data_IF_070550609358
#
_entry.id   IF_070550609358
#
_cell.length_a   1.000
_cell.length_b   1.000
_cell.length_c   1.000
_cell.angle_alpha   90.00
_cell.angle_beta   90.00
_cell.angle_gamma   90.00
#
_symmetry.space_group_name_H-M   'P 1'
#
loop_
_entity.id
_entity.type
_entity.pdbx_description
1 polymer ?
#
# COMPACT_ATOMS: atom_id res chain seq x y z
N UNK A 1 -14.64 -18.77 7.79
CA UNK A 1 -15.22 -17.51 8.31
C UNK A 1 -16.21 -16.63 7.92
N UNK A 2 -17.39 -16.45 8.28
CA UNK A 2 -18.36 -15.20 8.49
C UNK A 2 -18.05 -13.86 7.29
N UNK A 3 -18.19 -13.25 6.98
CA UNK A 3 -17.97 -12.18 5.86
C UNK A 3 -17.80 -11.05 7.08
N UNK A 4 -19.05 -11.07 7.81
CA UNK A 4 -18.57 -10.30 9.35
C UNK A 4 -17.76 -10.62 10.22
N UNK A 5 -16.87 -11.31 10.50
CA UNK A 5 -15.86 -11.65 10.92
C UNK A 5 -14.66 -10.77 11.07
N UNK A 6 -14.31 -11.09 9.25
CA UNK A 6 -13.51 -10.53 8.85
C UNK A 6 -13.54 -9.30 8.55
N UNK A 7 -14.82 -8.58 8.41
CA UNK A 7 -14.88 -6.98 8.11
C UNK A 7 -14.19 -6.56 9.67
N UNK A 8 -14.33 -7.26 10.90
CA UNK A 8 -13.62 -6.41 12.18
C UNK A 8 -12.14 -6.50 12.63
N UNK A 9 -11.44 -7.68 11.72
CA UNK A 9 -10.05 -8.29 11.58
C UNK A 9 -9.19 -7.49 10.41
N UNK A 10 -10.51 -6.90 9.37
CA UNK A 10 -9.47 -6.38 8.64
C UNK A 10 -8.43 -4.93 9.16
N UNK A 11 -9.33 -3.89 10.08
CA UNK A 11 -8.61 -3.00 10.10
C UNK A 11 -7.48 -3.45 11.24
N UNK A 12 -7.71 -4.01 12.15
CA UNK A 12 -6.90 -4.69 12.75
C UNK A 12 -5.69 -4.49 12.55
N UNK A 13 -5.46 -5.85 11.31
CA UNK A 13 -4.67 -5.91 10.59
C UNK A 13 -4.07 -4.96 10.12
N UNK A 14 -5.05 -4.11 9.23
CA UNK A 14 -4.31 -2.92 8.29
C UNK A 14 -3.58 -2.24 9.29
N UNK A 15 -3.67 -2.19 10.41
CA UNK A 15 -3.40 -1.10 11.31
C UNK A 15 -1.67 -1.62 11.90
N UNK A 16 -1.68 -2.90 12.27
CA UNK A 16 -0.55 -3.74 12.58
C UNK A 16 0.64 -3.65 11.37
N UNK A 17 -0.55 -3.68 10.61
CA UNK A 17 0.87 -3.63 9.26
C UNK A 17 1.38 -2.75 8.90
N UNK A 18 0.88 -1.33 8.95
CA UNK A 18 1.36 0.00 8.63
C UNK A 18 2.47 0.15 9.80
N UNK A 19 1.94 -0.21 11.17
CA UNK A 19 3.02 0.26 11.92
C UNK A 19 4.55 -0.48 11.99
N UNK A 20 4.47 -2.11 11.56
CA UNK A 20 5.25 -2.87 10.98
C UNK A 20 6.02 -2.17 9.80
N UNK A 21 5.53 -1.66 9.28
CA UNK A 21 6.25 -0.98 7.59
C UNK A 21 6.79 -0.05 8.30
N UNK A 22 7.06 0.93 9.17
CA UNK A 22 7.19 1.52 10.13
C UNK A 22 8.34 1.10 10.69
N UNK A 23 8.53 -0.20 11.33
CA UNK A 23 9.75 -0.77 12.24
C UNK A 23 10.46 -1.57 11.36
N UNK A 24 10.10 -1.99 9.54
CA UNK A 24 10.79 -2.32 8.61
C UNK A 24 11.79 -1.80 8.37
N UNK A 25 11.35 -0.21 7.54
CA UNK A 25 11.49 1.42 6.90
C UNK A 25 12.81 1.48 7.98
N UNK A 26 12.58 1.20 9.17
CA UNK A 26 13.59 2.05 10.09
C UNK A 26 15.12 1.21 10.25
N UNK A 27 14.57 0.05 10.46
CA UNK A 27 15.68 -1.04 11.07
C UNK A 27 15.99 -0.93 9.10
N UNK A 28 16.06 -0.80 8.19
CA UNK A 28 16.47 -1.46 6.77
C UNK A 28 17.55 -0.01 6.51
N UNK A 29 16.42 1.52 7.05
CA UNK A 29 17.15 2.70 7.13
C UNK A 29 18.73 2.60 7.86
N UNK A 30 18.64 1.96 8.54
CA UNK A 30 19.68 2.30 9.52
C UNK A 30 20.88 1.28 9.24
N UNK A 31 20.45 0.12 8.57
CA UNK A 31 21.51 -0.71 8.03
C UNK A 31 22.41 0.14 6.65
N UNK A 32 21.73 0.48 5.74
CA UNK A 32 22.27 1.12 5.19
C UNK A 32 22.82 2.80 5.21
N UNK A 33 23.07 2.72 6.82
CA UNK A 33 23.64 4.48 7.76
C UNK A 33 22.83 5.53 7.02
N UNK A 34 21.82 5.64 6.46
CA UNK A 34 20.72 6.46 5.78
C UNK A 34 21.39 7.14 4.42
N UNK A 35 22.01 5.99 3.92
CA UNK A 35 22.35 6.86 2.67
C UNK A 35 20.87 6.49 1.21
N UNK A 36 20.64 4.91 1.56
CA UNK A 36 19.10 4.72 0.85
C UNK A 36 18.06 4.23 1.95
N UNK A 37 17.25 5.12 1.60
CA UNK A 37 15.76 5.00 2.27
C UNK A 37 14.27 4.05 1.82
N UNK A 38 14.88 3.27 1.59
CA UNK A 38 13.72 1.93 1.64
C UNK A 38 12.01 2.15 2.33
N UNK A 39 11.38 2.24 2.03
CA UNK A 39 10.33 2.25 2.25
C UNK A 39 9.15 1.01 2.44
N UNK A 40 9.23 0.23 3.47
CA UNK A 40 8.35 -0.61 3.39
C UNK A 40 6.41 -0.16 3.01
N UNK A 41 5.74 -0.51 2.28
CA UNK A 41 4.24 -0.85 1.74
C UNK A 41 3.35 -2.06 2.25
N UNK A 42 3.69 -2.44 2.77
CA UNK A 42 3.17 -3.20 3.10
C UNK A 42 1.54 -3.34 3.42
N UNK A 43 1.02 -2.49 4.10
CA UNK A 43 -0.12 -1.86 3.95
C UNK A 43 -0.73 -1.70 2.61
N UNK A 44 0.05 -1.11 1.86
CA UNK A 44 -0.53 -0.82 0.01
C UNK A 44 -0.67 -1.97 -0.34
N UNK A 45 -0.23 -3.15 0.04
CA UNK A 45 0.06 -4.51 -0.50
C UNK A 45 -1.62 -5.14 0.21
N UNK A 46 -1.62 -4.80 1.22
CA UNK A 46 -2.75 -5.75 1.89
C UNK A 46 -3.65 -4.93 1.74
N UNK A 47 -4.18 -3.59 2.00
CA UNK A 47 -5.53 -3.04 1.03
C UNK A 47 -5.64 -3.12 -0.14
N UNK A 48 -4.85 -3.61 -1.30
CA UNK A 48 -5.12 -4.37 -2.12
C UNK A 48 -5.68 -5.26 -2.35
N UNK A 49 -5.79 -6.34 -1.51
CA UNK A 49 -6.56 -7.51 -1.29
C UNK A 49 -7.91 -7.53 -0.60
N UNK A 50 -7.26 -6.26 0.29
CA UNK A 50 -8.89 -5.77 1.28
C UNK A 50 -10.03 -5.28 0.86
N UNK A 51 -9.74 -5.32 -0.32
CA UNK A 51 -11.16 -3.73 -1.69
C UNK A 51 -11.49 -5.34 -1.95
N UNK A 52 -11.26 -6.66 -1.33
CA UNK A 52 -11.79 -7.16 -2.43
C UNK A 52 -13.02 -8.28 -1.57
N UNK A 53 -12.82 -7.86 -0.63
CA UNK A 53 -13.22 -8.29 0.81
C UNK A 53 -14.46 -7.62 1.47
N UNK A 54 -14.30 -6.61 1.10
CA UNK A 54 -15.47 -5.24 1.65
C UNK A 54 -16.20 -4.29 0.59
N UNK A 55 -17.48 -4.06 1.50
CA UNK A 55 -17.80 -3.06 0.74
C UNK A 55 -17.02 -1.66 0.49
N UNK A 56 -17.54 -1.25 -0.64
CA UNK A 56 -16.18 0.06 -1.42
C UNK A 56 -16.38 1.16 -0.03
N UNK A 57 -17.44 1.55 0.51
CA UNK A 57 -17.74 2.57 1.04
C UNK A 57 -16.87 2.23 2.31
N UNK A 58 -17.44 1.12 3.24
CA UNK A 58 -16.20 0.32 4.39
C UNK A 58 -14.83 0.71 4.39
N UNK A 59 -13.97 0.45 3.39
CA UNK A 59 -12.90 0.33 2.61
C UNK A 59 -11.94 1.59 2.47
N UNK A 60 -12.91 2.89 2.06
CA UNK A 60 -12.48 4.14 1.89
C UNK A 60 -12.36 4.73 2.95
N UNK A 61 -13.45 4.59 3.67
CA UNK A 61 -13.43 5.30 5.19
C UNK A 61 -12.58 4.85 5.84
N UNK A 62 -12.20 3.77 5.85
CA UNK A 62 -10.86 2.80 6.80
C UNK A 62 -9.54 3.18 6.35
N UNK A 63 -9.26 3.75 5.05
CA UNK A 63 -8.33 4.02 4.69
C UNK A 63 -8.26 5.38 4.88
N UNK A 64 -9.03 6.25 4.67
CA UNK A 64 -9.15 7.68 5.27
C UNK A 64 -8.57 7.87 6.87
N UNK A 65 -9.56 6.77 7.44
CA UNK A 65 -9.51 7.02 9.28
C UNK A 65 -7.57 6.23 9.49
N UNK A 66 -7.46 5.47 9.11
CA UNK A 66 -5.91 4.71 8.82
C UNK A 66 -4.70 5.71 7.83
N UNK A 67 -5.00 6.35 6.97
CA UNK A 67 -4.40 7.58 6.85
C UNK A 67 -3.92 8.65 7.52
N UNK A 68 -4.87 9.27 8.14
CA UNK A 68 -4.81 9.78 9.03
C UNK A 68 -4.02 9.69 10.07
N UNK A 69 -4.00 8.49 10.81
CA UNK A 69 -2.79 8.05 11.50
C UNK A 69 -1.45 8.06 10.95
N UNK A 70 -1.71 7.87 9.86
CA UNK A 70 -0.19 7.44 8.86
C UNK A 70 0.32 8.38 9.04
N UNK A 71 -0.42 9.82 8.26
CA UNK A 71 0.21 11.17 8.25
C UNK A 71 0.69 11.89 9.69
N UNK A 72 0.09 11.37 11.09
CA UNK A 72 0.43 11.98 11.89
C UNK A 72 1.70 11.23 12.42
N UNK A 73 2.13 10.10 12.32
CA UNK A 73 2.84 8.94 12.77
C UNK A 73 3.93 8.82 12.14
N UNK A 74 4.09 9.34 10.45
CA UNK A 74 5.23 9.03 9.93
C UNK A 74 5.62 10.14 9.07
N UNK A 75 4.43 11.46 8.49
CA UNK A 75 4.92 12.60 7.99
C UNK A 75 5.13 13.95 8.79
N UNK A 76 3.85 13.61 9.82
CA UNK A 76 4.31 14.73 11.34
C UNK A 76 2.85 16.23 10.65
N UNK A 77 2.66 15.46 9.16
CA UNK A 77 1.34 16.70 8.54
C UNK A 77 0.64 15.71 8.15
N UNK A 78 -0.85 16.48 8.59
CA UNK A 78 -2.26 15.95 7.84
C UNK A 78 -2.83 16.11 6.69
N UNK A 79 -2.95 15.20 6.00
CA UNK A 79 -3.38 15.81 4.85
C UNK A 79 -3.08 14.43 3.32
N UNK A 80 -2.01 14.27 3.37
CA UNK A 80 -1.25 13.31 2.57
C UNK A 80 -1.69 12.35 2.20
N UNK A 81 -1.50 11.11 3.42
CA UNK A 81 -2.01 9.93 3.12
C UNK A 81 -3.73 9.91 3.41
N UNK A 82 -4.15 10.47 4.24
CA UNK A 82 -5.48 10.80 4.40
C UNK A 82 -6.01 11.03 3.19
N UNK A 83 -5.47 11.50 1.86
CA UNK A 83 -6.04 11.61 0.96
C UNK A 83 -5.46 10.83 -0.28
N UNK A 84 -4.25 10.20 -0.31
CA UNK A 84 -3.89 9.12 -1.53
C UNK A 84 -4.95 7.90 -1.02
N UNK A 85 -4.23 7.39 0.18
CA UNK A 85 -5.20 5.79 0.39
C UNK A 85 -6.93 5.48 -0.16
N UNK A 86 -7.51 6.64 0.60
CA UNK A 86 -8.65 6.39 -0.47
C UNK A 86 -8.85 6.65 -1.46
N UNK A 87 -8.15 7.37 -2.36
CA UNK A 87 -7.91 7.29 -3.70
C UNK A 87 -7.24 6.07 -4.02
N UNK A 88 -6.61 5.54 -3.92
CA UNK A 88 -5.57 3.96 -3.78
C UNK A 88 -6.83 3.29 -3.81
N UNK A 89 -6.99 3.21 -2.87
CA UNK A 89 -8.49 2.40 -2.74
C UNK A 89 -9.42 2.30 -3.87
N UNK A 90 -9.87 3.41 -3.57
CA UNK A 90 -10.87 3.58 -5.37
C UNK A 90 -10.23 3.29 -6.31
N UNK A 91 -9.01 3.54 -6.35
CA UNK A 91 -8.52 2.60 -7.84
C UNK A 91 -8.88 1.77 -8.07
N UNK A 92 -8.21 0.88 -6.64
CA UNK A 92 -8.12 -0.72 -6.48
C UNK A 92 -9.52 -1.21 -7.01
N UNK A 93 -10.07 -0.74 -6.38
CA UNK A 93 -11.48 -0.83 -6.78
C UNK A 93 -12.14 -0.79 -8.22
N UNK A 94 -11.88 -0.41 -8.92
CA UNK A 94 -12.90 0.09 -10.36
C UNK A 94 -11.77 -1.41 -11.08
N UNK A 95 -10.43 -1.17 -10.74
CA UNK A 95 -9.44 -2.26 -11.77
C UNK A 95 -9.66 -3.83 -11.35
N UNK A 96 -10.59 -3.98 -9.86
CA UNK A 96 -10.52 -5.17 -9.42
C UNK A 96 -10.23 -6.58 -10.40
N UNK A 97 -11.74 -6.53 -11.53
CA UNK A 97 -11.82 -7.88 -11.87
C UNK A 97 -10.24 -8.11 -12.82
N UNK A 98 -9.85 -6.63 -13.27
CA UNK A 98 -8.29 -7.19 -13.75
C UNK A 98 -7.50 -7.11 -13.14
N UNK A 99 -7.09 -7.05 -11.62
CA UNK A 99 -5.90 -6.94 -10.95
C UNK A 99 -5.84 -8.41 -10.36
N UNK A 100 -7.04 -9.50 -10.38
CA UNK A 100 -7.10 -10.43 -10.04
C UNK A 100 -7.45 -11.43 -10.60
N UNK A 101 -6.96 -11.51 -11.94
CA UNK A 101 -7.07 -12.17 -13.34
C UNK A 101 -5.52 -13.04 -13.16
N UNK A 102 -4.32 -12.20 -12.90
CA UNK A 102 -3.30 -13.13 -13.06
C UNK A 102 -2.06 -12.83 -11.62
N UNK A 103 -1.49 -13.44 -11.08
CA UNK A 103 -0.37 -13.36 -10.29
C UNK A 103 0.27 -12.25 -10.66
N UNK A 104 1.02 -12.19 -12.04
CA UNK A 104 1.47 -10.86 -12.61
C UNK A 104 0.40 -9.63 -12.87
N UNK A 105 -0.68 -9.66 -12.92
CA UNK A 105 -1.32 -8.13 -12.80
C UNK A 105 -1.26 -8.07 -11.66
N UNK A 106 -1.46 -8.56 -10.70
CA UNK A 106 -1.28 -8.04 -9.17
C UNK A 106 0.08 -7.79 -8.93
N UNK A 107 1.01 -8.40 -9.39
CA UNK A 107 2.35 -7.66 -9.28
C UNK A 107 2.70 -6.16 -9.50
N UNK A 108 2.50 -6.07 -10.98
CA UNK A 108 2.26 -4.75 -11.86
C UNK A 108 1.36 -4.03 -11.31
N UNK A 109 0.48 -4.13 -10.25
CA UNK A 109 -0.54 -2.83 -9.74
C UNK A 109 0.15 -3.12 -8.29
N UNK A 110 0.73 -3.55 -7.94
CA UNK A 110 1.36 -3.20 -7.06
C UNK A 110 2.71 -2.49 -6.99
N UNK A 111 3.47 -2.51 -7.85
CA UNK A 111 4.14 -1.56 -8.39
C UNK A 111 3.94 -0.17 -8.80
N UNK A 112 2.50 -0.34 -9.50
CA UNK A 112 2.27 1.17 -9.77
C UNK A 112 1.46 1.80 -8.63
N UNK A 113 0.76 0.93 -7.86
CA UNK A 113 0.09 1.81 -6.23
C UNK A 113 1.18 2.24 -5.27
N UNK A 114 2.65 1.76 -5.27
CA UNK A 114 3.61 1.93 -4.50
C UNK A 114 4.45 3.03 -5.09
N UNK A 115 4.72 2.79 -6.54
CA UNK A 115 5.57 4.44 -7.21
C UNK A 115 4.51 5.25 -7.35
N UNK A 116 2.95 5.22 -7.40
CA UNK A 116 2.16 6.05 -7.49
C UNK A 116 2.01 7.06 -5.88
N UNK A 117 2.07 6.27 -4.92
CA UNK A 117 1.98 6.76 -3.42
C UNK A 117 3.31 7.94 -3.13
N UNK A 118 4.41 7.15 -3.69
CA UNK A 118 5.77 7.82 -3.47
C UNK A 118 5.90 9.05 -4.37
N UNK A 119 5.42 9.38 -5.41
CA UNK A 119 5.73 10.08 -6.55
C UNK A 119 4.53 10.79 -5.86
N UNK A 120 3.29 10.64 -5.74
CA UNK A 120 2.63 12.12 -5.36
C UNK A 120 2.83 12.59 -3.79
N UNK A 121 3.22 11.36 -2.75
CA UNK A 121 3.21 12.16 -1.83
C UNK A 121 4.68 12.97 -1.85
N UNK A 122 5.80 13.02 -2.62
CA UNK A 122 6.90 13.47 -2.98
C UNK A 122 6.44 14.65 -3.58
N UNK A 123 5.57 15.03 -4.64
CA UNK A 123 4.78 16.40 -5.41
C UNK A 123 4.26 16.80 -4.19
N UNK A 124 2.99 16.22 -3.49
CA UNK A 124 2.35 17.13 -2.61
C UNK A 124 3.04 18.00 -1.29
N UNK A 125 3.99 16.81 -0.74
CA UNK A 125 5.37 17.69 0.09
C UNK A 125 6.40 19.20 -0.37
N UNK A 126 5.97 18.58 -1.74
CA UNK A 126 7.03 19.95 -2.22
C UNK A 126 6.40 21.16 -2.62
N UNK A 127 5.09 20.58 -3.09
CA UNK A 127 3.93 21.83 -3.41
C UNK A 127 3.49 22.64 -1.87
N UNK A 128 4.00 22.05 -0.76
CA UNK A 128 3.63 22.94 0.56
C UNK A 128 4.98 23.15 0.94
N UNK A 129 5.73 23.66 0.58
CA UNK A 129 7.26 23.90 1.05
C UNK A 129 7.71 22.81 2.23
N UNK A 130 7.24 21.56 2.18
CA UNK A 130 8.21 20.99 3.60
C UNK A 130 9.44 20.41 3.00
N UNK A 131 9.49 19.78 1.67
CA UNK A 131 10.86 19.58 0.92
C UNK A 131 11.01 20.30 -0.47
N UNK A 132 12.72 19.83 -0.19
CA UNK A 132 13.40 20.03 -1.34
C UNK A 132 13.59 18.98 -2.59
N UNK A 133 12.85 18.58 -3.59
CA UNK A 133 12.67 17.97 -4.47
C UNK A 133 13.84 18.31 -5.38
N UNK A 134 15.26 16.95 -5.37
CA UNK A 134 15.68 16.90 -6.01
C UNK A 134 15.47 15.21 -7.24
N UNK A 135 14.72 15.35 -8.67
CA UNK A 135 14.24 14.41 -8.74
C UNK A 135 14.89 13.06 -8.96
N UNK A 136 16.21 13.45 -9.57
CA UNK A 136 17.28 12.66 -9.38
C UNK A 136 17.38 11.51 -8.22
N UNK A 137 17.66 12.82 -7.64
CA UNK A 137 18.05 12.21 -6.15
C UNK A 137 16.76 11.11 -4.93
N UNK A 138 15.45 11.62 -5.51
CA UNK A 138 14.69 10.83 -5.00
C UNK A 138 14.66 9.39 -6.04
N UNK A 139 14.46 9.51 -6.98
CA UNK A 139 14.39 8.49 -8.10
C UNK A 139 15.72 7.62 -7.43
N UNK A 140 16.80 7.43 -7.73
CA UNK A 140 18.29 6.76 -6.56
C UNK A 140 18.11 6.51 -5.46
N UNK A 141 18.25 6.99 -4.44
CA UNK A 141 17.93 7.01 -3.16
C UNK A 141 16.39 6.53 -2.48
N UNK A 142 15.68 6.68 -3.14
CA UNK A 142 14.44 6.73 -2.12
C UNK A 142 13.30 6.01 -2.98
N UNK A 143 13.07 6.19 -4.32
CA UNK A 143 11.91 5.33 -5.42
C UNK A 143 12.59 3.87 -5.49
N UNK A 144 13.39 3.74 -6.56
CA UNK A 144 14.13 2.82 -6.47
C UNK A 144 14.74 1.66 -5.64
N UNK A 145 15.07 2.12 -4.31
CA UNK A 145 15.29 0.59 -3.30
C UNK A 145 13.73 0.47 -3.03
N UNK A 146 12.73 1.47 -2.59
CA UNK A 146 11.36 1.11 -1.82
C UNK A 146 11.00 0.48 -3.14
N UNK A 147 10.82 0.74 -4.30
CA UNK A 147 10.12 -0.30 -5.79
C UNK A 147 10.68 -1.92 -5.28
N UNK A 148 12.00 -2.03 -5.44
CA UNK A 148 12.92 -2.97 -5.13
C UNK A 148 12.46 -3.76 -3.71
N UNK A 149 12.64 -3.21 -2.82
CA UNK A 149 11.72 -3.93 -1.26
C UNK A 149 10.42 -4.67 -1.30
N UNK A 150 9.35 -3.52 -1.99
CA UNK A 150 8.05 -3.76 -2.36
C UNK A 150 7.80 -5.09 -3.29
N UNK A 151 8.77 -5.18 -4.26
CA UNK A 151 8.53 -6.18 -5.23
C UNK A 151 8.89 -6.96 -4.74
N UNK A 152 9.89 -7.67 -4.00
CA UNK A 152 10.41 -8.46 -3.17
C UNK A 152 9.36 -8.96 -2.43
N UNK A 153 8.89 -8.31 -1.44
CA UNK A 153 7.86 -8.53 -0.88
C UNK A 153 6.72 -8.51 -1.48
N UNK A 154 6.23 -8.16 -2.57
CA UNK A 154 5.26 -8.44 -2.88
C UNK A 154 5.13 -10.19 -3.56
N UNK A 155 6.04 -10.09 -4.08
CA UNK A 155 6.13 -12.05 -4.70
C UNK A 155 6.47 -13.10 -3.37
N UNK A 156 7.14 -12.48 -2.19
CA UNK A 156 7.21 -13.29 -1.21
C UNK A 156 5.62 -13.38 -0.08
N UNK A 157 5.26 -12.11 -0.23
CA UNK A 157 3.30 -12.24 0.21
C UNK A 157 2.62 -12.47 -0.65
N UNK A 158 3.09 -12.68 -1.99
CA UNK A 158 1.81 -13.73 -3.10
C UNK A 158 1.03 -14.19 -2.82
N UNK A 159 1.56 -15.42 -2.16
CA UNK A 159 1.50 -17.30 -1.77
C UNK A 159 0.73 -17.25 -0.40
N UNK A 160 0.81 -17.00 0.58
CA UNK A 160 0.19 -16.48 1.86
C UNK A 160 -0.79 -15.86 1.70
N UNK A 161 -0.64 -14.73 1.03
CA UNK A 161 -2.44 -13.92 0.56
C UNK A 161 -2.82 -14.47 -0.01
N UNK A 162 -2.87 -15.26 -1.06
CA UNK A 162 -3.98 -16.04 -1.83
C UNK A 162 -4.53 -17.04 -0.99
N UNK A 163 -4.00 -17.75 0.09
CA UNK A 163 -4.56 -18.60 0.89
C UNK A 163 -5.51 -17.79 2.10
N UNK A 164 -4.79 -16.46 2.56
CA UNK A 164 -5.58 -16.17 3.33
C UNK A 164 -6.62 -15.23 3.39
N UNK A 165 -6.85 -14.74 1.92
CA UNK A 165 -8.01 -14.27 1.36
C UNK A 165 -8.54 -14.90 0.51
N UNK A 166 -8.51 -16.52 0.61
CA UNK A 166 -9.40 -17.53 0.05
C UNK A 166 -9.35 -16.67 -1.40
N UNK A 167 -8.70 -16.48 -2.10
CA UNK A 167 -8.70 -16.19 -3.69
C UNK A 167 -8.87 -17.19 -4.58
N UNK A 168 -10.40 -17.86 -4.40
CA UNK A 168 -10.70 -18.68 -5.12
C UNK A 168 -10.58 -18.42 -6.73
N UNK A 169 -9.96 -19.27 -7.45
CA UNK A 169 -9.61 -19.33 -8.88
C UNK A 169 -11.32 -18.85 -9.23
N UNK A 170 -11.51 -17.67 -9.76
CA UNK A 170 -12.73 -17.43 -9.98
C UNK A 170 -12.94 -18.25 -11.32
N UNK A 171 -13.83 -19.06 -10.91
CA UNK A 171 -14.54 -20.02 -12.00
C UNK A 171 -15.16 -18.68 -12.96
N UNK A 172 -15.11 -18.56 -14.37
CA UNK A 172 -15.75 -17.83 -15.26
C UNK A 172 -17.32 -18.05 -14.82
N UNK A 173 -17.79 -16.92 -14.79
CA UNK A 173 -19.29 -16.79 -15.02
C UNK A 173 -19.33 -16.35 -16.18
N UNK A 174 -19.55 -17.39 -16.99
CA UNK A 174 -20.69 -17.45 -18.47
C UNK A 174 -22.23 -17.15 -18.20
N UNK A 175 -22.00 -15.51 -18.57
CA UNK A 175 -23.74 -15.27 -18.64
C UNK A 175 -23.86 -13.80 -18.50
#
# INVERSE_FOLDING_TARGET
MSRFTFQFFSPIILFLLMILDGQITHILTGFSSGTWVPVSHLFLIFLMYSVTQHRPSYIIILAAVLGAIYDSYYLGIYGIATLLFPLIALFIYNIQVTIFTNRWTRLFTTIIIVTAFEVFSAIIMAAFGFAHLNFINFVVYQLAPTLLLNVILAVALQFPLEIFYRLKKSHVRYN
#
